data_IF_475845877934
#
_entry.id   IF_475845877934
#
_cell.length_a   1.000
_cell.length_b   1.000
_cell.length_c   1.000
_cell.angle_alpha   90.00
_cell.angle_beta   90.00
_cell.angle_gamma   90.00
#
_symmetry.space_group_name_H-M   'P 1'
#
loop_
_entity.id
_entity.type
_entity.pdbx_description
1 polymer ?
#
# COMPACT_ATOMS: atom_id res chain seq x y z
N UNK A 1 -22.94 -0.45 -18.32
CA UNK A 1 -22.08 -1.48 -19.41
C UNK A 1 -20.54 -1.51 -19.06
N UNK A 2 -19.80 -0.36 -18.64
CA UNK A 2 -18.53 -0.42 -18.48
C UNK A 2 -18.20 -1.42 -17.08
N UNK A 3 -18.83 -1.03 -16.07
CA UNK A 3 -18.63 -2.04 -14.81
C UNK A 3 -18.54 -3.17 -15.19
N UNK A 4 -19.52 -4.19 -15.69
CA UNK A 4 -19.29 -5.89 -16.13
C UNK A 4 -18.12 -6.33 -16.08
N UNK A 5 -17.51 -5.27 -17.50
CA UNK A 5 -16.22 -5.88 -17.95
C UNK A 5 -15.02 -5.63 -16.64
N UNK A 6 -15.24 -4.67 -16.15
CA UNK A 6 -14.06 -4.70 -14.89
C UNK A 6 -13.98 -5.58 -14.08
N UNK A 7 -15.93 -5.82 -13.33
CA UNK A 7 -15.74 -7.28 -12.63
C UNK A 7 -15.71 -8.12 -12.89
N UNK A 8 -15.47 -8.32 -14.29
CA UNK A 8 -15.73 -9.89 -14.93
C UNK A 8 -13.72 -9.74 -15.01
N UNK A 9 -13.08 -9.34 -15.21
CA UNK A 9 -11.46 -9.61 -15.25
C UNK A 9 -11.04 -9.35 -13.90
N UNK A 10 -11.82 -8.57 -12.70
CA UNK A 10 -11.47 -8.70 -11.37
C UNK A 10 -11.66 -10.49 -11.03
N UNK A 11 -13.08 -11.39 -11.28
CA UNK A 11 -13.28 -12.40 -11.23
C UNK A 11 -12.52 -13.53 -11.92
N UNK A 12 -12.05 -12.91 -12.88
CA UNK A 12 -10.92 -14.38 -13.60
C UNK A 12 -9.82 -13.99 -13.05
N UNK A 13 -9.05 -12.97 -12.65
CA UNK A 13 -7.65 -13.07 -11.59
C UNK A 13 -7.72 -13.38 -10.68
N UNK A 14 -9.05 -13.41 -10.06
CA UNK A 14 -9.26 -14.03 -8.45
C UNK A 14 -9.25 -15.17 -8.65
N UNK A 15 -9.77 -15.94 -9.71
CA UNK A 15 -9.83 -17.26 -10.07
C UNK A 15 -8.91 -17.99 -10.35
N UNK A 16 -7.84 -17.34 -11.38
CA UNK A 16 -6.25 -17.62 -11.10
C UNK A 16 -5.13 -17.35 -10.33
N UNK A 17 -5.74 -16.63 -9.41
CA UNK A 17 -4.59 -16.78 -8.27
C UNK A 17 -3.46 -15.51 -8.58
N UNK A 18 -4.23 -14.35 -9.76
CA UNK A 18 -3.66 -13.15 -10.00
C UNK A 18 -3.21 -12.17 -9.59
N UNK A 19 -3.32 -12.12 -8.24
CA UNK A 19 -4.11 -10.93 -7.40
C UNK A 19 -2.91 -9.66 -7.91
N UNK A 20 -1.61 -10.01 -8.53
CA UNK A 20 -0.82 -8.91 -8.55
C UNK A 20 -0.55 -8.04 -9.78
N UNK A 21 -1.86 -8.64 -10.73
CA UNK A 21 -1.23 -8.25 -12.00
C UNK A 21 -2.32 -7.18 -12.09
N UNK A 22 -2.08 -5.75 -12.98
CA UNK A 22 -2.68 -4.66 -13.43
C UNK A 22 -4.21 -4.85 -13.93
N UNK A 23 -5.39 -4.59 -13.72
CA UNK A 23 -6.23 -4.48 -14.36
C UNK A 23 -6.57 -3.09 -15.50
N UNK A 24 -5.98 -3.88 -17.01
CA UNK A 24 -5.86 -2.89 -18.13
C UNK A 24 -7.11 -2.78 -18.48
N UNK A 25 -8.33 -2.03 -17.52
CA UNK A 25 -9.31 -1.56 -18.51
C UNK A 25 -9.55 -0.42 -19.11
N UNK A 26 -8.32 0.62 -18.82
CA UNK A 26 -8.71 2.03 -18.83
C UNK A 26 -7.46 2.60 -19.70
N UNK A 27 -6.73 1.93 -20.11
CA UNK A 27 -5.68 2.34 -20.92
C UNK A 27 -4.34 3.53 -20.79
N UNK A 28 -4.90 3.76 -19.47
CA UNK A 28 -3.94 5.13 -19.05
C UNK A 28 -2.55 4.89 -18.61
N UNK A 29 -1.57 5.17 -20.14
CA UNK A 29 -0.35 5.15 -20.21
C UNK A 29 0.07 6.51 -19.82
N UNK A 30 0.87 6.75 -18.95
CA UNK A 30 1.39 8.18 -18.60
C UNK A 30 2.35 7.97 -19.63
N UNK A 31 2.01 9.53 -20.26
CA UNK A 31 3.00 10.22 -20.80
C UNK A 31 3.71 11.14 -20.31
N UNK A 32 5.38 11.02 -21.00
CA UNK A 32 6.23 11.78 -20.24
C UNK A 32 6.82 11.26 -19.25
N UNK A 33 6.92 10.08 -19.09
CA UNK A 33 7.81 9.12 -18.11
C UNK A 33 8.99 9.29 -18.26
N UNK A 34 9.96 9.70 -17.23
CA UNK A 34 10.76 9.78 -16.67
C UNK A 34 11.34 8.75 -16.33
N UNK A 35 12.26 7.96 -17.11
CA UNK A 35 13.17 6.52 -16.55
C UNK A 35 14.40 7.11 -15.20
N UNK A 36 14.45 6.45 -14.25
CA UNK A 36 15.01 6.73 -12.97
C UNK A 36 16.58 6.14 -12.94
N UNK A 37 17.31 7.04 -13.21
CA UNK A 37 18.90 6.90 -14.09
C UNK A 37 19.91 6.95 -12.33
N UNK A 38 20.98 6.92 -12.21
CA UNK A 38 21.70 6.30 -11.67
C UNK A 38 21.97 8.04 -10.74
N UNK A 39 22.26 8.69 -11.32
CA UNK A 39 22.11 10.33 -10.86
C UNK A 39 20.97 10.62 -10.50
N UNK A 40 19.96 10.08 -10.28
CA UNK A 40 19.05 11.01 -10.09
C UNK A 40 18.72 11.13 -8.67
N UNK A 41 18.05 12.36 -8.12
CA UNK A 41 18.19 13.03 -6.91
C UNK A 41 16.83 12.50 -6.53
N UNK A 42 16.04 11.88 -6.02
CA UNK A 42 14.91 11.56 -5.19
C UNK A 42 14.69 12.66 -4.15
N UNK A 43 15.41 13.05 -3.60
CA UNK A 43 15.43 14.33 -2.70
C UNK A 43 16.29 15.48 -2.55
N UNK A 44 15.50 16.43 -3.43
CA UNK A 44 16.42 17.84 -3.41
C UNK A 44 16.75 18.74 -2.38
N UNK A 45 17.93 19.07 -1.97
CA UNK A 45 18.62 19.77 -1.06
C UNK A 45 18.83 20.95 -0.97
N UNK A 46 18.82 21.24 -2.73
CA UNK A 46 18.35 22.80 -2.26
C UNK A 46 17.59 24.06 -1.60
N UNK A 47 18.17 25.08 -1.21
CA UNK A 47 17.14 25.60 0.06
C UNK A 47 15.46 26.39 -0.61
N UNK A 48 15.65 26.22 -2.01
CA UNK A 48 14.25 26.67 -2.70
C UNK A 48 13.48 25.39 -2.82
N UNK A 49 13.87 24.43 -2.80
CA UNK A 49 13.53 23.01 -3.05
C UNK A 49 12.63 22.57 -2.16
N UNK A 50 13.41 22.74 -0.74
CA UNK A 50 12.68 22.88 0.81
C UNK A 50 11.48 23.79 0.99
N UNK A 51 11.73 25.06 0.63
CA UNK A 51 10.40 25.88 0.13
C UNK A 51 9.62 25.77 -0.72
N UNK A 52 9.50 24.93 -1.58
CA UNK A 52 8.30 24.23 -2.84
C UNK A 52 8.17 23.69 -1.88
N UNK A 53 8.74 22.42 -1.58
CA UNK A 53 8.26 21.05 -0.15
C UNK A 53 7.43 21.55 0.75
N UNK A 54 7.22 22.31 1.44
CA UNK A 54 6.74 22.87 2.19
C UNK A 54 5.47 23.33 1.27
N UNK A 55 5.47 24.32 0.78
CA UNK A 55 4.15 24.68 0.49
C UNK A 55 3.01 23.48 -0.65
N UNK A 56 3.68 22.78 -1.26
CA UNK A 56 3.62 21.63 -1.90
C UNK A 56 2.87 20.40 -0.75
N UNK A 57 3.69 20.03 0.19
CA UNK A 57 3.12 19.73 0.98
C UNK A 57 2.08 20.13 2.00
N UNK A 58 1.28 21.38 2.50
CA UNK A 58 0.49 22.20 2.97
C UNK A 58 -0.57 22.08 1.93
N UNK A 59 -0.08 22.20 0.78
CA UNK A 59 -1.64 21.74 -0.12
C UNK A 59 -2.19 20.54 -0.10
N UNK A 60 -1.24 19.21 -0.03
CA UNK A 60 -1.61 18.25 -0.31
C UNK A 60 -2.00 17.66 1.16
N UNK A 61 -1.59 18.20 2.67
CA UNK A 61 -2.64 18.28 3.34
C UNK A 61 -3.76 19.05 3.35
N UNK A 62 -4.39 19.87 2.98
CA UNK A 62 -5.47 20.42 2.86
C UNK A 62 -6.27 19.62 1.81
N UNK A 63 -5.75 19.23 0.72
CA UNK A 63 -6.22 18.40 -0.06
C UNK A 63 -6.55 16.94 0.50
N UNK A 64 -5.92 16.06 1.44
CA UNK A 64 -6.29 15.48 1.99
C UNK A 64 -7.27 15.46 3.63
N UNK A 65 -7.49 16.83 3.55
CA UNK A 65 -8.70 17.21 5.03
C UNK A 65 -10.14 17.15 4.07
N UNK A 66 -9.85 17.49 2.82
CA UNK A 66 -11.38 17.29 2.03
C UNK A 66 -11.30 16.03 1.64
N UNK A 67 -10.37 15.51 1.19
CA UNK A 67 -10.47 14.10 0.61
C UNK A 67 -11.36 13.32 1.99
N UNK A 68 -10.59 13.01 2.87
CA UNK A 68 -11.04 12.88 4.35
C UNK A 68 -12.74 13.09 4.47
N UNK A 69 -12.76 14.15 4.51
CA UNK A 69 -14.47 14.89 4.52
C UNK A 69 -15.26 14.24 3.60
N UNK A 70 -15.62 13.85 2.02
CA UNK A 70 -15.72 13.44 0.67
C UNK A 70 -16.11 11.86 1.07
N UNK A 71 -14.80 11.53 1.80
CA UNK A 71 -15.05 10.01 2.00
C UNK A 71 -15.57 9.80 3.54
N UNK A 72 -16.24 10.84 4.17
CA UNK A 72 -16.32 10.85 5.90
C UNK A 72 -15.64 9.07 6.80
N UNK A 73 -14.23 10.25 6.62
CA UNK A 73 -13.43 8.97 6.58
C UNK A 73 -13.34 8.61 8.10
N UNK A 74 -12.88 7.33 8.72
CA UNK A 74 -13.47 7.22 10.59
C UNK A 74 -11.68 6.25 10.72
N UNK A 75 -11.21 6.47 11.83
CA UNK A 75 -10.37 6.33 12.00
C UNK A 75 -10.58 5.02 13.56
N UNK A 76 -10.34 3.80 13.12
CA UNK A 76 -10.15 2.33 14.39
C UNK A 76 -8.46 2.30 14.36
N UNK A 77 -8.12 1.53 15.51
CA UNK A 77 -7.41 0.86 16.07
C UNK A 77 -5.86 2.28 16.40
N UNK A 78 -6.75 3.31 16.88
CA UNK A 78 -5.61 4.90 17.19
C UNK A 78 -4.67 4.44 17.96
N UNK A 79 -5.01 3.46 18.98
CA UNK A 79 -4.01 3.25 19.59
C UNK A 79 -2.81 2.11 19.48
N UNK A 80 -2.84 1.54 18.31
CA UNK A 80 -1.90 0.97 17.65
C UNK A 80 -0.89 1.49 17.39
N UNK A 81 -1.27 2.60 16.83
CA UNK A 81 -0.51 3.67 16.03
C UNK A 81 -0.29 4.77 16.76
N UNK A 82 -0.60 4.71 18.29
CA UNK A 82 -0.24 5.62 19.20
C UNK A 82 1.30 5.05 19.68
N UNK A 83 1.54 3.31 19.50
CA UNK A 83 2.52 2.75 19.98
C UNK A 83 3.67 3.19 19.24
N UNK A 84 3.63 3.64 18.08
CA UNK A 84 4.37 3.70 16.78
C UNK A 84 4.56 5.56 16.69
N UNK A 85 3.62 6.30 17.87
CA UNK A 85 3.98 7.54 17.71
C UNK A 85 4.78 8.57 17.75
N UNK A 86 5.85 8.03 18.18
CA UNK A 86 7.34 8.12 18.17
C UNK A 86 8.58 7.56 18.05
N UNK A 87 8.52 7.49 16.95
CA UNK A 87 9.43 6.40 16.16
C UNK A 87 8.98 6.24 14.36
N UNK A 88 9.97 5.81 14.07
CA UNK A 88 9.76 6.14 12.45
C UNK A 88 9.52 4.64 11.68
N UNK A 89 8.88 4.44 10.91
CA UNK A 89 8.09 3.35 10.66
C UNK A 89 7.48 2.80 9.04
N UNK A 90 7.55 1.67 8.76
CA UNK A 90 6.58 1.56 7.31
C UNK A 90 4.99 1.05 7.49
N UNK A 91 4.83 1.65 7.09
CA UNK A 91 2.80 1.60 6.90
C UNK A 91 3.15 0.65 5.39
N UNK A 92 1.70 -0.39 5.80
CA UNK A 92 1.62 -1.36 4.46
C UNK A 92 -0.01 -1.11 4.26
N UNK A 93 -0.66 -0.94 3.27
CA UNK A 93 -2.03 -0.76 3.26
C UNK A 93 -1.94 -1.67 1.94
N UNK A 94 -3.79 -1.84 2.14
CA UNK A 94 -4.56 -2.35 0.79
C UNK A 94 -4.62 -1.53 -0.20
N UNK A 95 -4.49 -1.39 -1.66
CA UNK A 95 -4.49 -0.70 -2.71
C UNK A 95 -5.75 -0.53 -3.01
N UNK A 96 -7.15 -0.05 -2.96
CA UNK A 96 -8.50 -0.20 -3.04
C UNK A 96 -9.30 1.77 -4.16
N UNK A 97 -8.30 2.45 -3.41
CA UNK A 97 -9.03 3.81 -4.22
C UNK A 97 -7.78 4.60 -4.76
N UNK A 98 -7.79 5.36 -5.58
CA UNK A 98 -7.16 6.52 -6.32
C UNK A 98 -6.01 7.19 -5.63
N UNK A 99 -6.77 8.02 -4.68
CA UNK A 99 -6.95 8.56 -3.56
C UNK A 99 -6.48 8.29 -2.18
N UNK A 100 -6.70 6.83 -1.94
CA UNK A 100 -5.97 6.26 -0.23
C UNK A 100 -5.07 6.63 0.09
N UNK A 101 -3.76 7.27 -0.51
CA UNK A 101 -2.80 7.88 0.38
C UNK A 101 -2.78 9.46 0.81
N UNK A 102 -4.04 9.52 0.41
CA UNK A 102 -4.30 11.34 0.62
C UNK A 102 -5.06 10.56 2.36
N UNK A 103 -5.93 10.03 2.47
CA UNK A 103 -6.74 9.39 3.38
C UNK A 103 -5.56 9.16 4.69
N UNK A 104 -4.56 8.41 4.09
CA UNK A 104 -3.85 7.47 5.08
C UNK A 104 -2.51 8.75 5.34
N UNK A 105 -2.37 9.93 4.49
CA UNK A 105 -1.46 11.08 4.81
C UNK A 105 -2.49 11.98 6.19
N UNK A 106 -3.97 12.27 5.76
CA UNK A 106 -4.34 12.74 6.86
C UNK A 106 -4.34 12.04 7.96
N UNK A 107 -4.13 10.99 8.26
CA UNK A 107 -4.96 9.86 9.24
C UNK A 107 -3.17 10.39 10.55
N UNK A 108 -2.27 10.34 9.44
CA UNK A 108 -1.36 9.88 9.82
C UNK A 108 0.00 11.10 9.94
N UNK A 109 -1.11 12.60 10.71
CA UNK A 109 -1.07 14.02 10.42
C UNK A 109 0.34 13.98 11.46
N UNK A 110 1.10 13.60 12.02
CA UNK A 110 2.03 13.28 13.21
C UNK A 110 3.51 13.26 12.93
N UNK A 111 3.64 12.73 11.43
CA UNK A 111 4.84 11.90 10.62
C UNK A 111 4.94 12.85 9.54
N UNK A 112 5.99 12.74 8.94
CA UNK A 112 6.45 13.44 7.54
C UNK A 112 6.02 11.90 6.13
N UNK A 113 5.26 12.55 5.65
CA UNK A 113 4.25 11.09 4.77
C UNK A 113 5.97 11.04 3.71
N UNK A 114 5.66 10.02 3.54
CA UNK A 114 6.44 9.41 2.06
C UNK A 114 5.86 8.10 1.41
N UNK A 115 6.14 8.04 0.18
CA UNK A 115 5.04 6.98 -0.76
C UNK A 115 6.22 6.36 -1.44
N UNK A 116 6.24 4.92 -1.87
CA UNK A 116 6.80 4.53 -2.90
C UNK A 116 5.69 3.86 -3.39
N UNK A 117 5.96 4.64 -5.07
CA UNK A 117 5.20 4.26 -6.15
C UNK A 117 5.95 3.33 -7.57
N UNK A 118 5.57 2.59 -8.74
CA UNK A 118 5.87 2.25 -9.95
C UNK A 118 6.82 3.51 -10.56
N UNK A 119 8.13 3.66 -11.12
CA UNK A 119 8.71 4.04 -12.03
C UNK A 119 7.87 4.63 -12.74
N UNK A 120 6.37 4.74 -13.73
CA UNK A 120 5.99 4.71 -14.57
C UNK A 120 5.45 6.70 -13.73
N UNK A 121 5.23 6.36 -12.61
CA UNK A 121 5.22 7.66 -11.48
C UNK A 121 6.14 8.71 -11.65
N UNK A 122 7.06 8.52 -12.11
CA UNK A 122 8.36 9.30 -11.94
C UNK A 122 8.08 10.24 -13.43
N UNK A 123 6.95 10.65 -13.94
CA UNK A 123 6.54 11.91 -14.67
C UNK A 123 7.75 13.25 -15.12
N UNK A 124 7.59 13.84 -16.26
CA UNK A 124 8.13 15.13 -16.08
C UNK A 124 6.73 16.16 -15.72
N UNK A 125 7.70 17.81 -15.79
CA UNK A 125 6.39 18.57 -15.60
C UNK A 125 5.98 19.20 -14.36
N UNK A 126 4.77 19.66 -14.04
CA UNK A 126 4.52 20.11 -12.71
C UNK A 126 3.81 19.02 -11.65
N UNK A 127 3.15 18.19 -12.59
CA UNK A 127 2.59 16.78 -11.52
C UNK A 127 3.80 15.80 -11.27
N UNK A 128 4.77 15.52 -11.89
CA UNK A 128 6.03 15.17 -11.18
C UNK A 128 7.11 15.70 -10.18
N UNK A 129 6.96 17.44 -10.34
CA UNK A 129 7.75 18.01 -9.10
C UNK A 129 6.62 17.96 -8.30
N UNK A 130 5.77 18.05 -8.24
CA UNK A 130 3.88 17.93 -7.24
C UNK A 130 4.31 16.63 -6.56
N UNK A 131 4.16 15.17 -7.14
CA UNK A 131 4.57 14.27 -6.45
C UNK A 131 5.60 13.80 -5.85
N UNK A 132 7.14 14.34 -6.44
CA UNK A 132 8.33 13.82 -5.65
C UNK A 132 8.21 15.06 -4.53
N UNK A 133 8.16 16.05 -5.03
CA UNK A 133 8.03 17.11 -3.60
C UNK A 133 6.95 17.00 -2.20
N UNK A 134 5.80 16.20 -2.71
CA UNK A 134 4.98 15.53 -1.92
C UNK A 134 5.63 14.39 -1.15
N UNK A 135 6.71 13.79 -1.43
CA UNK A 135 6.90 12.83 -0.94
C UNK A 135 7.18 10.85 -1.35
N UNK A 136 6.43 11.34 -2.87
CA UNK A 136 6.91 9.93 -3.59
C UNK A 136 8.41 9.81 -4.15
N UNK A 137 8.80 8.41 -3.62
CA UNK A 137 10.05 7.58 -4.26
C UNK A 137 9.15 6.76 -5.39
N UNK A 138 9.99 6.84 -7.14
CA UNK A 138 9.56 6.11 -7.97
C UNK A 138 10.88 4.87 -7.50
N UNK A 139 10.17 3.46 -7.63
CA UNK A 139 10.48 2.20 -7.68
C UNK A 139 11.89 2.37 -8.90
N UNK A 140 13.02 1.94 -8.67
CA UNK A 140 13.87 2.24 -9.93
C UNK A 140 13.88 0.79 -10.93
N UNK A 141 13.82 0.59 -11.83
CA UNK A 141 14.35 -0.59 -12.81
C UNK A 141 15.40 -0.61 -12.50
N UNK A 142 16.35 0.54 -12.65
CA UNK A 142 17.72 0.57 -12.70
C UNK A 142 17.67 -0.16 -10.98
N UNK A 143 19.21 -1.01 -11.02
CA UNK A 143 19.97 -1.47 -9.69
C UNK A 143 20.29 -0.65 -8.74
N UNK A 144 21.29 -0.10 -9.09
CA UNK A 144 22.42 1.17 -8.81
C UNK A 144 21.55 1.95 -8.17
N UNK A 145 20.35 2.88 -8.99
CA UNK A 145 19.56 3.27 -8.61
C UNK A 145 18.69 3.20 -7.62
N UNK A 146 18.38 2.08 -7.55
CA UNK A 146 17.61 1.23 -6.49
C UNK A 146 18.50 1.26 -5.06
N UNK A 147 19.92 1.03 -5.53
CA UNK A 147 20.78 1.20 -4.04
C UNK A 147 20.57 2.18 -3.32
N UNK A 148 20.75 3.52 -4.40
CA UNK A 148 20.99 5.13 -3.95
C UNK A 148 19.18 5.56 -3.12
N UNK A 149 18.42 4.75 -3.82
CA UNK A 149 16.75 5.01 -3.45
C UNK A 149 16.53 4.62 -1.98
N UNK A 150 17.01 3.10 -1.73
CA UNK A 150 17.56 2.54 -0.32
C UNK A 150 18.15 3.18 0.51
N UNK A 151 19.37 3.70 0.04
CA UNK A 151 20.13 4.71 1.02
C UNK A 151 19.31 6.00 1.59
N UNK A 152 18.83 6.39 0.48
CA UNK A 152 17.89 7.43 1.08
C UNK A 152 17.00 7.60 2.00
N UNK A 153 16.01 6.65 2.07
CA UNK A 153 15.07 5.83 2.63
C UNK A 153 15.82 5.55 4.01
N UNK A 154 16.77 4.91 4.30
CA UNK A 154 16.86 4.52 5.24
C UNK A 154 17.51 5.67 6.28
N UNK A 155 18.28 6.88 5.36
CA UNK A 155 18.68 8.01 6.37
C UNK A 155 17.33 8.89 6.76
N UNK A 156 16.33 8.56 5.66
CA UNK A 156 14.94 9.47 6.28
C UNK A 156 14.26 8.67 7.33
N UNK A 157 14.48 6.84 7.61
CA UNK A 157 13.94 6.58 8.61
C UNK A 157 14.50 6.26 9.85
N UNK A 158 16.26 6.23 10.04
CA UNK A 158 16.91 6.41 10.57
C UNK A 158 17.58 8.00 11.50
N UNK A 159 16.51 9.31 10.97
CA UNK A 159 16.30 10.81 11.38
C UNK A 159 16.22 10.44 12.60
N UNK A 160 16.61 11.29 13.36
CA UNK A 160 15.15 12.21 14.90
C UNK A 160 14.12 12.67 14.26
N UNK A 161 13.94 12.77 13.15
CA UNK A 161 12.68 13.54 12.63
C UNK A 161 11.26 12.22 12.76
N UNK A 162 10.53 12.67 12.84
CA UNK A 162 9.04 11.94 12.52
C UNK A 162 8.68 11.20 11.28
N UNK A 163 9.15 10.51 10.50
CA UNK A 163 8.51 9.75 9.71
C UNK A 163 8.00 8.62 9.03
N UNK A 164 7.43 8.24 8.30
CA UNK A 164 7.04 7.17 7.93
C UNK A 164 6.92 7.02 6.41
N UNK A 165 6.90 6.15 5.69
CA UNK A 165 6.99 5.38 4.57
C UNK A 165 5.32 4.28 3.92
N UNK A 166 5.01 5.00 3.29
CA UNK A 166 3.85 4.08 2.77
C UNK A 166 4.06 3.10 1.83
N UNK A 167 3.22 2.00 1.59
CA UNK A 167 3.97 0.99 0.89
C UNK A 167 2.62 0.63 0.28
N UNK A 168 2.37 0.10 -0.78
CA UNK A 168 0.77 -0.87 -1.09
C UNK A 168 1.37 -1.94 -1.79
N UNK A 169 1.38 -2.97 -0.77
CA UNK A 169 1.79 -4.07 -0.83
C UNK A 169 1.16 -5.58 -2.04
N UNK A 170 0.08 -5.09 -2.38
CA UNK A 170 -0.87 -6.01 -3.36
C UNK A 170 -0.20 -4.92 -4.64
N UNK A 171 0.96 -4.23 -5.02
CA UNK A 171 1.45 -4.25 -6.13
C UNK A 171 0.86 -3.36 -7.07
N UNK A 172 -0.62 -3.76 -7.32
CA UNK A 172 -1.54 -2.82 -8.16
C UNK A 172 -2.89 -2.16 -7.57
N UNK A 173 -3.05 -1.29 -7.67
CA UNK A 173 -4.62 -0.89 -7.37
C UNK A 173 -5.60 -1.83 -8.30
N UNK A 174 -6.69 -2.64 -7.03
CA UNK A 174 -7.83 -3.08 -7.52
C UNK A 174 -9.19 -1.63 -6.96
N UNK A 175 -9.36 -1.20 -7.87
CA UNK A 175 -10.60 0.24 -7.71
C UNK A 175 -11.60 -0.69 -7.10
N UNK A 176 -12.20 -0.31 -5.47
CA UNK A 176 -13.34 -0.45 -4.84
C UNK A 176 -13.26 -2.10 -4.97
N UNK A 177 -11.88 -3.02 -5.28
CA UNK A 177 -11.99 -4.15 -4.47
C UNK A 177 -11.83 -3.92 -2.67
N UNK A 178 -12.57 -5.31 -2.31
CA UNK A 178 -12.13 -5.27 -0.55
C UNK A 178 -11.99 -6.28 -0.11
N UNK A 179 -11.43 -7.43 -0.57
CA UNK A 179 -10.59 -8.82 -0.26
C UNK A 179 -9.61 -7.94 -0.01
N UNK A 180 -8.57 -8.27 1.07
CA UNK A 180 -7.30 -8.16 1.21
C UNK A 180 -7.02 -9.44 0.01
N UNK A 181 -5.78 -8.65 -0.36
CA UNK A 181 -4.81 -9.96 -1.30
C UNK A 181 -3.31 -9.62 -0.91
N UNK A 182 -2.81 -11.26 -1.36
CA UNK A 182 -1.39 -11.47 -0.97
C UNK A 182 -0.67 -10.41 -1.24
N UNK A 183 0.77 -10.49 -0.20
CA UNK A 183 1.45 -9.04 -0.68
C UNK A 183 2.85 -9.17 -0.75
N UNK A 184 3.05 -8.93 -1.51
CA UNK A 184 4.80 -8.88 -2.23
C UNK A 184 5.51 -8.47 -1.03
N UNK A 185 7.26 -9.18 -1.15
CA UNK A 185 7.83 -8.92 -0.02
C UNK A 185 8.93 -7.45 -0.02
N UNK A 186 8.55 -7.11 -0.55
CA UNK A 186 9.48 -5.48 -0.56
C UNK A 186 9.07 -4.49 0.47
N UNK A 187 8.32 -4.60 0.91
CA UNK A 187 8.10 -3.79 2.29
C UNK A 187 8.41 -4.22 3.70
N UNK A 188 8.43 -5.82 3.79
CA UNK A 188 9.33 -6.30 4.69
C UNK A 188 10.67 -6.32 4.59
N UNK A 189 11.20 -6.48 3.35
CA UNK A 189 12.95 -6.19 3.46
C UNK A 189 12.99 -5.07 3.86
N UNK A 190 12.34 -3.39 3.66
CA UNK A 190 12.47 -2.31 4.20
C UNK A 190 12.42 -2.42 5.48
N UNK A 191 11.39 -2.67 5.81
CA UNK A 191 11.22 -3.11 7.60
C UNK A 191 12.33 -3.80 8.00
N UNK A 192 13.33 -4.87 7.81
CA UNK A 192 14.07 -5.57 8.49
C UNK A 192 15.35 -4.94 7.91
N UNK A 193 15.76 -4.32 6.46
CA UNK A 193 17.04 -3.76 6.63
C UNK A 193 17.43 -2.76 7.37
N UNK A 194 16.15 -1.96 7.57
CA UNK A 194 15.90 -0.40 7.96
C UNK A 194 15.92 -0.59 9.90
N UNK A 195 15.57 -1.82 10.34
CA UNK A 195 15.10 -2.13 11.75
C UNK A 195 14.37 -1.15 12.02
N UNK A 196 12.81 -1.50 11.53
CA UNK A 196 11.65 -0.37 11.71
C UNK A 196 10.01 -1.37 11.95
N UNK A 197 9.13 -1.34 12.89
CA UNK A 197 8.23 -1.82 12.75
C UNK A 197 7.58 -1.22 11.47
N UNK A 198 6.39 -2.26 11.12
CA UNK A 198 5.50 -2.36 10.23
C UNK A 198 4.31 -1.63 10.83
N UNK A 199 3.60 -0.85 10.48
CA UNK A 199 2.36 -0.20 11.09
C UNK A 199 1.25 -0.94 9.73
N UNK A 200 0.30 -2.68 9.99
CA UNK A 200 -0.69 -3.03 9.36
C UNK A 200 -1.90 -1.93 9.19
N UNK A 201 -2.36 -1.38 7.85
CA UNK A 201 -3.29 -0.11 7.95
C UNK A 201 -4.33 -1.15 6.93
N UNK A 202 -5.40 -0.97 7.39
CA UNK A 202 -6.55 -2.30 6.72
C UNK A 202 -7.97 -0.85 6.11
N UNK A 203 -7.94 -0.75 5.00
CA UNK A 203 -8.93 0.13 4.49
C UNK A 203 -10.10 -0.27 4.00
N UNK A 204 -11.21 0.02 4.83
CA UNK A 204 -12.98 -1.24 4.33
C UNK A 204 -13.45 0.28 3.92
N UNK A 205 -14.33 -0.25 2.34
CA UNK A 205 -14.86 0.45 1.81
C UNK A 205 -16.01 0.29 1.73
N UNK A 206 -17.41 1.16 3.07
CA UNK A 206 -18.57 0.92 2.49
C UNK A 206 -19.01 1.52 1.36
N UNK A 207 -19.88 0.71 0.76
CA UNK A 207 -21.01 1.75 -0.47
C UNK A 207 -21.98 2.11 -0.29
N UNK A 208 -23.19 2.76 -0.61
CA UNK A 208 -24.61 3.36 -0.40
C UNK A 208 -25.11 1.72 -1.17
N UNK A 209 -26.47 1.75 -0.30
CA UNK A 209 -27.31 0.51 -0.82
C UNK A 209 -27.17 0.52 -2.32
N UNK A 210 -27.41 -0.69 -2.52
CA UNK A 210 -27.90 -0.73 -3.78
C UNK A 210 -27.01 0.43 -5.20
N UNK A 211 -25.92 0.41 -4.77
CA UNK A 211 -24.55 1.32 -5.52
C UNK A 211 -23.41 0.98 -5.35
N UNK A 212 -22.43 1.02 -6.78
CA UNK A 212 -20.81 1.31 -6.54
C UNK A 212 -19.93 2.41 -6.10
N UNK A 213 -21.17 3.27 -6.16
CA UNK A 213 -20.35 5.25 -5.14
C UNK A 213 -20.07 4.22 -3.98
N UNK A 214 -18.79 4.58 -3.47
CA UNK A 214 -18.17 4.61 -2.15
C UNK A 214 -18.95 5.69 -1.07
N UNK A 215 -19.20 4.96 -0.56
CA UNK A 215 -20.43 6.38 0.76
C UNK A 215 -19.39 6.72 2.06
N UNK A 216 -18.21 5.81 2.22
CA UNK A 216 -17.43 5.95 2.91
C UNK A 216 -15.94 4.85 3.41
N UNK A 217 -14.91 5.41 3.63
CA UNK A 217 -14.10 4.43 3.98
C UNK A 217 -13.39 4.80 5.35
N UNK A 218 -13.10 2.98 5.67
CA UNK A 218 -12.81 3.07 7.12
C UNK A 218 -11.20 2.87 7.55
N UNK A 219 -10.35 3.77 7.74
CA UNK A 219 -9.08 3.11 8.18
C UNK A 219 -8.73 2.52 9.03
N UNK A 220 -8.26 1.64 9.59
CA UNK A 220 -8.13 0.42 10.59
C UNK A 220 -6.55 0.47 10.71
N UNK A 221 -6.10 0.84 11.99
CA UNK A 221 -4.55 0.41 12.08
C UNK A 221 -4.79 -0.58 13.25
N UNK A 222 -4.05 -1.50 12.59
CA UNK A 222 -3.95 -2.92 13.30
C UNK A 222 -2.85 -2.86 14.27
N UNK A 223 -2.53 -4.23 14.89
CA UNK A 223 -1.19 -4.43 15.15
C UNK A 223 0.08 -4.43 15.12
N UNK A 224 0.87 -3.37 15.09
CA UNK A 224 2.15 -2.67 14.67
C UNK A 224 3.01 -4.64 15.02
N UNK A 225 3.36 -5.15 13.75
CA UNK A 225 4.63 -6.16 14.17
C UNK A 225 6.14 -5.04 14.06
N UNK A 226 7.19 -6.06 14.46
CA UNK A 226 8.49 -5.66 14.81
C UNK A 226 9.07 -6.74 14.24
N UNK A 227 10.13 -6.21 13.68
CA UNK A 227 11.33 -6.98 12.93
C UNK A 227 11.61 -8.07 14.52
N UNK A 228 12.05 -9.46 14.25
CA UNK A 228 12.58 -10.21 15.01
C UNK A 228 14.21 -10.36 14.97
N UNK A 229 15.21 -9.96 15.77
CA UNK A 229 16.41 -9.96 15.67
C UNK A 229 17.28 -11.24 16.02
N UNK A 230 16.20 -12.39 16.45
CA UNK A 230 17.01 -13.65 16.72
C UNK A 230 16.25 -14.00 15.11
N UNK A 231 15.80 -13.72 14.48
CA UNK A 231 15.19 -14.74 12.77
C UNK A 231 16.30 -14.03 12.33
N UNK A 232 16.54 -14.99 10.69
CA UNK A 232 17.02 -14.57 9.81
C UNK A 232 16.50 -13.86 9.03
N UNK A 233 17.26 -13.45 7.96
CA UNK A 233 16.26 -12.28 7.11
C UNK A 233 15.25 -12.87 6.62
N UNK A 234 15.52 -13.77 6.19
CA UNK A 234 13.93 -14.73 5.13
C UNK A 234 13.09 -14.92 6.12
N UNK A 235 13.35 -15.32 7.21
CA UNK A 235 12.09 -16.08 8.56
C UNK A 235 11.43 -14.83 9.13
N UNK A 236 12.27 -13.76 9.19
CA UNK A 236 11.50 -12.47 9.55
C UNK A 236 11.06 -11.77 8.54
N UNK A 237 11.35 -12.41 7.31
CA UNK A 237 10.60 -11.28 5.89
C UNK A 237 8.81 -11.96 6.15
N UNK A 238 9.58 -13.81 6.72
CA UNK A 238 7.96 -14.69 6.07
C UNK A 238 7.32 -14.43 7.73
N UNK A 239 7.81 -14.21 8.20
CA UNK A 239 7.05 -13.82 9.69
C UNK A 239 6.13 -12.79 9.66
N UNK A 240 6.68 -11.39 9.40
CA UNK A 240 6.36 -10.47 9.68
C UNK A 240 5.23 -10.50 8.07
N UNK A 241 5.39 -10.91 6.88
CA UNK A 241 4.10 -11.24 5.99
C UNK A 241 2.88 -12.02 6.63
N UNK A 242 3.42 -13.17 7.13
CA UNK A 242 2.07 -13.97 7.13
C UNK A 242 1.30 -13.47 8.56
N UNK A 243 1.80 -12.88 9.37
CA UNK A 243 1.52 -11.80 10.32
C UNK A 243 0.00 -10.85 10.22
N UNK A 244 0.96 -10.08 8.81
CA UNK A 244 0.15 -9.08 8.30
C UNK A 244 -0.78 -9.55 7.70
N UNK A 245 -0.65 -10.48 6.72
CA UNK A 245 -1.81 -11.17 5.66
C UNK A 245 -2.93 -11.53 6.55
N UNK A 246 -2.29 -12.43 8.18
CA UNK A 246 -3.28 -13.10 8.48
C UNK A 246 -4.58 -12.44 9.39
N UNK A 247 -3.66 -10.92 9.71
CA UNK A 247 -4.40 -9.61 10.62
C UNK A 247 -5.37 -9.06 9.80
N UNK A 248 -4.95 -8.83 8.19
CA UNK A 248 -5.92 -8.32 7.06
C UNK A 248 -6.83 -9.25 6.89
N UNK A 249 -6.84 -10.68 6.65
CA UNK A 249 -7.89 -11.64 6.55
C UNK A 249 -8.78 -11.73 8.03
N UNK A 250 -8.67 -11.92 9.26
CA UNK A 250 -9.28 -11.20 10.64
C UNK A 250 -10.00 -10.46 10.36
N UNK A 251 -9.26 -8.87 9.82
CA UNK A 251 -10.26 -7.86 10.24
C UNK A 251 -11.54 -7.69 8.58
N UNK A 252 -10.90 -8.90 7.32
CA UNK A 252 -12.19 -8.63 6.69
C UNK A 252 -13.16 -9.18 7.12
N UNK A 253 -12.93 -10.36 7.23
CA UNK A 253 -13.70 -11.15 8.30
C UNK A 253 -15.11 -10.65 9.35
N UNK A 254 -13.98 -9.70 10.37
CA UNK A 254 -14.62 -9.13 11.07
C UNK A 254 -15.91 -8.24 10.69
N UNK A 255 -14.80 -7.03 9.67
CA UNK A 255 -15.92 -5.95 9.76
C UNK A 255 -16.91 -5.95 8.65
N UNK A 256 -16.82 -6.86 7.31
CA UNK A 256 -17.99 -7.70 6.94
C UNK A 256 -18.99 -8.85 7.43
N UNK A 257 -18.49 -9.21 8.88
CA UNK A 257 -19.24 -10.14 9.36
C UNK A 257 -19.56 -11.63 8.42
N UNK A 258 -18.36 -11.79 7.97
CA UNK A 258 -18.17 -13.23 7.38
C UNK A 258 -17.41 -14.44 8.25
N UNK A 259 -18.36 -15.40 7.69
CA UNK A 259 -18.19 -16.63 9.14
C UNK A 259 -16.87 -16.96 8.76
N UNK A 260 -15.82 -17.43 9.79
CA UNK A 260 -14.20 -17.84 9.49
C UNK A 260 -14.35 -18.84 8.90
N UNK A 261 -15.60 -19.97 8.70
CA UNK A 261 -15.32 -20.94 7.88
C UNK A 261 -15.64 -20.94 7.09
N UNK A 262 -15.82 -19.69 6.23
CA UNK A 262 -15.97 -19.74 4.43
C UNK A 262 -15.31 -18.94 4.02
N UNK A 263 -14.89 -19.51 2.73
CA UNK A 263 -13.36 -19.22 2.18
C UNK A 263 -13.47 -17.83 1.59
N UNK A 264 -12.53 -17.17 1.58
CA UNK A 264 -12.00 -16.08 1.29
C UNK A 264 -12.28 -16.05 -0.46
N UNK A 265 -11.58 -16.55 -1.30
CA UNK A 265 -11.58 -16.64 -2.72
C UNK A 265 -12.12 -18.19 -2.79
N UNK A 266 -12.44 -18.52 -4.23
CA UNK A 266 -13.25 -19.83 -5.05
C UNK A 266 -11.88 -19.63 -5.94
N UNK A 267 -11.15 -20.55 -6.21
CA UNK A 267 -9.45 -20.57 -7.24
C UNK A 267 -9.44 -21.56 -7.35
N UNK A 268 -8.81 -21.87 -8.80
CA UNK A 268 -8.89 -23.13 -9.75
C UNK A 268 -7.51 -23.94 -9.24
N UNK A 269 -6.74 -24.77 -9.52
CA UNK A 269 -5.83 -25.27 -9.24
C UNK A 269 -4.22 -25.02 -9.40
N UNK A 270 -4.32 -24.05 -10.31
CA UNK A 270 -3.10 -22.99 -11.08
C UNK A 270 -3.38 -22.08 -9.89
N UNK A 271 -4.01 -21.04 -9.84
CA UNK A 271 -4.40 -20.12 -8.80
C UNK A 271 -4.15 -20.66 -7.00
N UNK A 272 -4.12 -21.89 -7.07
CA UNK A 272 -3.94 -21.76 -5.72
C UNK A 272 -2.72 -22.84 -5.23
N UNK A 273 -1.98 -23.03 -6.55
CA UNK A 273 -0.21 -23.35 -6.78
C UNK A 273 0.37 -21.87 -6.44
N UNK A 274 -0.21 -20.72 -7.06
CA UNK A 274 0.39 -19.31 -6.55
C UNK A 274 0.38 -19.02 -5.27
N UNK A 275 -0.75 -19.13 -4.55
CA UNK A 275 -0.95 -18.86 -3.04
C UNK A 275 0.13 -19.77 -2.37
N UNK A 276 1.34 -20.63 -2.32
CA UNK A 276 1.96 -21.56 -1.49
C UNK A 276 3.11 -20.27 -1.09
N UNK A 277 2.78 -19.33 -1.82
CA UNK A 277 4.01 -18.28 -1.16
C UNK A 277 3.39 -17.54 -0.02
N UNK A 278 1.86 -17.59 -0.17
CA UNK A 278 0.80 -16.66 1.50
C UNK A 278 0.18 -17.90 1.84
N UNK A 279 0.58 -18.49 2.44
CA UNK A 279 0.03 -19.69 3.22
C UNK A 279 -1.17 -19.07 4.38
N UNK A 280 -1.44 -18.09 4.79
CA UNK A 280 -2.44 -17.51 5.52
C UNK A 280 -3.47 -17.25 4.50
N UNK A 281 -3.51 -16.68 3.50
CA UNK A 281 -4.30 -17.36 2.09
C UNK A 281 -5.03 -17.98 1.47
N UNK A 282 -3.82 -19.16 1.60
CA UNK A 282 -3.89 -20.45 1.16
C UNK A 282 -5.41 -21.57 1.56
N UNK A 283 -5.01 -21.28 2.95
CA UNK A 283 -5.46 -21.63 4.64
C UNK A 283 -6.91 -21.45 4.41
N UNK A 284 -7.36 -20.17 3.95
CA UNK A 284 -8.58 -19.37 3.25
C UNK A 284 -9.79 -19.87 2.12
N UNK A 285 -8.81 -20.73 1.43
CA UNK A 285 -9.22 -20.83 -0.05
C UNK A 285 -9.30 -22.62 -0.36
N UNK A 286 -10.55 -22.31 -1.49
CA UNK A 286 -10.56 -23.83 -1.46
C UNK A 286 -10.36 -23.66 -2.98
N UNK A 287 -9.68 -24.88 -3.47
CA UNK A 287 -9.20 -25.57 -4.77
C UNK A 287 -10.79 -25.84 -5.08
N UNK A 288 -10.79 -25.27 -6.35
CA UNK A 288 -11.56 -26.70 -7.51
C UNK A 288 -11.46 -26.54 -9.03
N UNK A 289 -11.37 -28.25 -8.94
CA UNK A 289 -11.03 -28.46 -10.36
C UNK A 289 -12.25 -28.01 -11.20
N UNK A 290 -11.37 -27.49 -12.32
CA UNK A 290 -12.54 -26.96 -13.30
C UNK A 290 -11.78 -28.01 -13.93
N UNK A 291 -13.41 -28.74 -14.57
CA UNK A 291 -13.06 -29.52 -15.87
C UNK A 291 -12.71 -29.24 -17.20
#
# INVERSE_FOLDING_TARGET
MKINKYQEIINEKELNGLFNEPIDTFGFKEKNIRKVKEDHKFWKNKWYSKIYSFFMRAILKLASFFIKIWFLNQIKGKNNYKKLKNQNFVAVSNHCLYLDNLLIRDNINKHKFFILAKEDNNVKGARGRMLQHGGMFPIPSNPRALIKMKQELKALLESKKRNFILIFAEKEMWHKYTKPRPTVNGAYNFAYDFDKPILPIFLEIKKYKNSDRVKRVITHFLEPIYPNNNLDKSENIEMMKNNLEKQWIDKYYEVFKIPKNQNLYKINSQGFDRLNEHPEFQKQCNEIQIN
#
